data_IF_028804353556
#
_entry.id   IF_028804353556
#
_cell.length_a   1.000
_cell.length_b   1.000
_cell.length_c   1.000
_cell.angle_alpha   90.00
_cell.angle_beta   90.00
_cell.angle_gamma   90.00
#
_symmetry.space_group_name_H-M   'P 1'
#
loop_
_entity.id
_entity.type
_entity.pdbx_description
1 polymer ?
#
# COMPACT_ATOMS: atom_id res chain seq x y z
N UNK A 1 3.20 -20.08 -0.84
CA UNK A 1 2.21 -19.95 -1.18
C UNK A 1 0.69 -19.74 -1.04
N UNK A 2 0.63 -21.05 -0.43
CA UNK A 2 -0.70 -21.38 0.33
C UNK A 2 -0.34 -20.99 2.08
N UNK A 3 0.67 -20.93 1.99
CA UNK A 3 0.67 -20.24 3.47
C UNK A 3 0.49 -18.89 3.67
N UNK A 4 1.20 -18.28 2.64
CA UNK A 4 1.00 -16.66 2.58
C UNK A 4 -0.34 -16.35 2.48
N UNK A 5 -0.87 -17.03 1.48
CA UNK A 5 -2.58 -16.74 0.96
C UNK A 5 -3.20 -17.13 2.37
N UNK A 6 -3.13 -18.12 3.27
CA UNK A 6 -3.84 -18.25 4.74
C UNK A 6 -3.36 -17.34 5.14
N UNK A 7 -2.18 -16.92 5.50
CA UNK A 7 -1.63 -15.54 6.43
C UNK A 7 -2.39 -14.47 6.39
N UNK A 8 -2.53 -14.46 4.95
CA UNK A 8 -2.99 -12.69 4.30
C UNK A 8 -4.86 -12.96 4.43
N UNK A 9 -5.25 -13.69 4.32
CA UNK A 9 -6.87 -13.87 4.61
C UNK A 9 -6.92 -13.72 6.21
N UNK A 10 -6.14 -14.69 6.94
CA UNK A 10 -5.97 -14.52 8.80
C UNK A 10 -6.18 -12.97 9.24
N UNK A 11 -4.99 -12.42 8.25
CA UNK A 11 -4.25 -10.79 8.90
C UNK A 11 -5.64 -10.10 8.56
N UNK A 12 -6.16 -10.06 7.05
CA UNK A 12 -7.26 -9.43 6.28
C UNK A 12 -8.72 -9.53 7.15
N UNK A 13 -8.81 -10.83 7.80
CA UNK A 13 -10.43 -11.16 8.50
C UNK A 13 -9.64 -10.26 10.13
N UNK A 14 -8.62 -10.34 10.71
CA UNK A 14 -8.24 -9.70 11.82
C UNK A 14 -8.62 -8.19 11.76
N UNK A 15 -7.81 -7.82 10.90
CA UNK A 15 -8.08 -6.25 10.49
C UNK A 15 -9.55 -5.64 10.75
N UNK A 16 -10.58 -6.18 9.99
CA UNK A 16 -12.16 -6.13 10.14
C UNK A 16 -13.02 -6.22 11.34
N UNK A 17 -12.72 -7.67 12.33
CA UNK A 17 -12.66 -8.09 13.25
C UNK A 17 -12.59 -7.59 14.29
N UNK A 18 -11.24 -6.71 14.20
CA UNK A 18 -10.94 -5.90 15.80
C UNK A 18 -10.48 -4.53 15.20
N UNK A 19 -10.78 -3.99 14.58
CA UNK A 19 -10.54 -2.47 14.00
C UNK A 19 -10.23 -1.78 15.53
N UNK A 20 -8.55 -1.78 15.94
CA UNK A 20 -8.46 -0.45 17.18
C UNK A 20 -7.05 -1.46 17.51
N UNK A 21 -6.75 -0.52 18.85
CA UNK A 21 -5.86 -0.56 19.58
C UNK A 21 -4.48 -1.08 19.47
N UNK A 22 -4.13 -1.68 18.50
CA UNK A 22 -2.79 -2.08 17.77
C UNK A 22 -1.82 -1.13 17.09
N UNK A 23 -2.12 -0.45 16.72
CA UNK A 23 -1.36 0.96 16.95
C UNK A 23 -0.15 1.28 17.58
N UNK A 24 0.03 0.66 18.22
CA UNK A 24 0.72 0.78 19.48
C UNK A 24 2.30 -0.08 19.08
N UNK A 25 1.70 -1.37 19.00
CA UNK A 25 2.27 -2.75 18.91
C UNK A 25 3.29 -2.60 17.28
N UNK A 26 2.62 -1.78 16.18
CA UNK A 26 2.93 -1.83 14.91
C UNK A 26 3.90 0.16 15.33
N UNK A 27 4.86 0.49 15.99
CA UNK A 27 5.26 1.45 16.10
C UNK A 27 6.78 0.63 15.13
N UNK A 28 7.65 1.39 14.25
CA UNK A 28 8.91 1.39 13.79
C UNK A 28 9.83 1.78 14.61
N UNK A 29 9.70 2.14 16.28
CA UNK A 29 10.54 2.75 17.02
C UNK A 29 11.68 2.35 17.23
N UNK A 30 11.89 0.63 17.22
CA UNK A 30 13.33 0.04 16.89
C UNK A 30 13.97 0.34 15.91
N UNK A 31 13.44 0.22 14.72
CA UNK A 31 13.58 0.74 13.67
C UNK A 31 14.26 2.36 13.27
N UNK A 32 13.79 3.07 13.77
CA UNK A 32 14.22 4.51 13.50
C UNK A 32 15.29 4.36 14.95
N UNK A 33 15.56 4.01 15.93
CA UNK A 33 17.01 4.25 16.30
C UNK A 33 17.87 2.96 15.74
N UNK A 34 17.95 2.42 15.26
CA UNK A 34 18.55 1.55 14.02
C UNK A 34 19.09 1.99 12.68
N UNK A 35 18.46 3.33 12.22
CA UNK A 35 18.80 4.06 11.46
C UNK A 35 19.34 5.28 11.53
N UNK A 36 19.01 5.81 12.70
CA UNK A 36 20.18 7.09 14.01
C UNK A 36 21.38 6.35 14.06
N UNK A 37 21.61 5.26 14.45
CA UNK A 37 22.60 4.48 14.65
C UNK A 37 23.80 4.20 13.40
N UNK A 38 23.06 4.39 12.30
CA UNK A 38 24.17 4.07 11.01
C UNK A 38 24.51 5.89 10.08
N UNK A 39 24.50 6.73 11.23
CA UNK A 39 25.18 8.09 10.51
C UNK A 39 26.67 8.09 10.10
N UNK A 40 27.34 7.45 10.37
CA UNK A 40 28.39 7.24 9.42
C UNK A 40 28.43 6.78 8.41
N UNK A 41 27.12 6.15 7.60
CA UNK A 41 26.66 6.25 6.44
C UNK A 41 25.49 7.27 5.41
N UNK A 42 25.52 7.56 4.48
CA UNK A 42 24.77 8.41 3.39
C UNK A 42 24.63 7.69 2.78
N UNK A 43 23.15 8.33 2.31
CA UNK A 43 22.39 8.07 0.86
C UNK A 43 21.84 6.64 0.68
N UNK A 44 22.73 5.91 -0.70
CA UNK A 44 22.18 4.42 -0.68
C UNK A 44 22.58 3.66 0.14
N UNK A 45 23.74 3.99 0.13
CA UNK A 45 24.98 3.27 1.16
C UNK A 45 23.98 2.99 2.81
N UNK A 46 23.36 4.04 3.39
CA UNK A 46 22.53 4.22 4.70
C UNK A 46 21.42 3.17 4.25
N UNK A 47 20.73 3.56 2.93
CA UNK A 47 19.49 2.47 2.89
C UNK A 47 19.71 1.27 2.90
N UNK A 48 21.17 0.57 2.23
CA UNK A 48 21.17 -0.35 2.05
C UNK A 48 21.57 -1.06 3.55
N UNK A 49 22.56 -0.47 4.24
CA UNK A 49 22.76 -1.01 5.75
C UNK A 49 21.82 -1.15 6.54
N UNK A 50 20.91 -0.19 6.44
CA UNK A 50 19.29 -0.22 7.12
C UNK A 50 18.41 -1.37 7.14
N UNK A 51 18.15 -1.43 5.73
CA UNK A 51 17.15 -2.55 5.03
C UNK A 51 17.83 -4.07 5.48
N UNK A 52 19.02 -4.16 4.38
CA UNK A 52 19.87 -5.56 4.27
C UNK A 52 19.28 -6.33 5.47
N UNK A 53 19.93 -5.86 6.79
CA UNK A 53 20.06 -6.77 7.99
C UNK A 53 19.25 -7.23 8.00
N UNK A 54 18.12 -6.29 9.22
CA UNK A 54 16.48 -7.20 9.23
C UNK A 54 15.89 -7.28 8.37
N UNK A 55 15.62 -7.29 6.83
CA UNK A 55 15.22 -8.58 6.22
C UNK A 55 16.10 -10.00 5.99
N UNK A 56 17.53 -9.62 6.21
CA UNK A 56 18.18 -11.20 6.07
C UNK A 56 18.06 -12.32 6.92
N UNK A 57 17.75 -11.39 7.98
CA UNK A 57 17.05 -11.98 9.38
C UNK A 57 15.98 -12.84 9.51
N UNK A 58 14.92 -11.61 8.84
CA UNK A 58 13.44 -12.17 8.66
C UNK A 58 13.65 -13.38 7.87
N UNK A 59 14.13 -13.18 6.60
CA UNK A 59 14.22 -14.50 5.49
C UNK A 59 15.12 -15.86 6.09
N UNK A 60 15.66 -15.53 7.07
CA UNK A 60 16.77 -16.37 7.47
C UNK A 60 15.59 -17.20 8.75
N UNK A 61 15.16 -16.47 9.87
CA UNK A 61 14.01 -17.19 10.41
C UNK A 61 12.50 -17.69 9.78
N UNK A 62 12.19 -17.19 8.62
CA UNK A 62 11.25 -17.56 7.71
C UNK A 62 11.68 -19.06 6.72
N UNK A 63 13.01 -19.45 6.51
CA UNK A 63 13.78 -20.04 5.87
C UNK A 63 13.90 -21.54 6.62
N UNK A 64 14.17 -21.39 8.32
CA UNK A 64 14.41 -22.12 9.14
C UNK A 64 13.10 -22.64 9.43
N UNK A 65 12.18 -22.18 9.40
CA UNK A 65 10.54 -22.53 9.51
C UNK A 65 9.95 -23.35 8.67
N UNK A 66 10.49 -23.84 7.27
CA UNK A 66 9.91 -24.26 5.91
C UNK A 66 9.85 -25.69 6.39
N UNK A 67 10.21 -26.18 7.86
CA UNK A 67 9.88 -27.39 7.91
C UNK A 67 8.85 -28.07 7.96
N UNK A 68 8.51 -29.50 7.50
CA UNK A 68 6.69 -30.01 7.48
C UNK A 68 6.55 -29.98 9.37
N UNK A 69 7.43 -30.28 10.10
CA UNK A 69 6.82 -30.18 11.49
C UNK A 69 6.55 -28.73 12.27
N UNK A 70 6.92 -27.90 11.31
CA UNK A 70 7.01 -26.12 11.67
C UNK A 70 5.97 -25.49 11.00
N UNK A 71 5.25 -26.23 10.22
CA UNK A 71 4.07 -25.33 9.20
C UNK A 71 3.21 -24.37 10.25
N UNK A 72 2.84 -24.32 11.42
CA UNK A 72 2.21 -24.35 12.43
C UNK A 72 3.08 -22.72 12.97
N UNK A 73 4.57 -22.89 12.61
CA UNK A 73 5.27 -21.61 13.40
C UNK A 73 5.62 -20.77 11.89
N UNK A 74 5.65 -21.18 11.53
CA UNK A 74 5.63 -21.12 10.15
C UNK A 74 4.68 -20.20 9.91
N UNK A 75 3.08 -20.30 9.39
CA UNK A 75 2.17 -19.93 9.51
C UNK A 75 1.72 -18.59 10.95
N UNK A 76 2.24 -18.81 11.78
CA UNK A 76 1.82 -17.74 12.84
C UNK A 76 3.06 -16.83 13.01
N UNK A 77 4.27 -17.01 12.46
CA UNK A 77 5.63 -16.48 11.70
C UNK A 77 5.22 -15.11 10.85
N UNK A 78 4.67 -15.53 9.44
CA UNK A 78 3.87 -15.22 8.34
C UNK A 78 2.84 -13.95 8.90
N UNK A 79 1.91 -14.88 9.51
CA UNK A 79 1.28 -13.72 10.36
C UNK A 79 1.34 -12.87 10.87
N UNK A 80 2.43 -12.76 11.73
CA UNK A 80 2.98 -11.85 12.73
C UNK A 80 3.28 -10.74 11.89
N UNK A 81 3.94 -11.25 11.10
CA UNK A 81 5.18 -10.13 10.16
C UNK A 81 4.28 -9.51 9.73
N UNK A 82 3.38 -9.94 8.90
CA UNK A 82 2.49 -9.49 7.86
C UNK A 82 1.08 -8.53 8.47
N UNK A 83 1.10 -8.81 9.92
CA UNK A 83 0.28 -7.91 10.64
C UNK A 83 1.01 -6.89 11.36
N UNK A 84 2.34 -6.79 11.14
CA UNK A 84 3.05 -5.96 11.71
C UNK A 84 3.80 -4.60 10.43
N UNK A 85 3.57 -5.42 8.94
CA UNK A 85 3.77 -4.75 7.93
C UNK A 85 2.48 -3.72 7.47
N UNK A 86 1.63 -4.33 8.06
CA UNK A 86 0.56 -3.22 7.82
C UNK A 86 0.37 -1.74 8.31
N UNK A 87 1.51 -1.27 9.36
CA UNK A 87 1.49 -0.30 9.68
C UNK A 87 1.30 0.39 10.90
N UNK A 88 1.33 1.20 11.80
CA UNK A 88 0.44 1.45 12.73
C UNK A 88 -0.81 2.14 12.69
N UNK A 89 -1.31 2.84 11.63
CA UNK A 89 -2.51 2.64 11.58
C UNK A 89 -3.03 1.96 10.06
N UNK A 90 -4.59 2.12 10.60
CA UNK A 90 -5.39 0.90 10.16
C UNK A 90 -5.91 1.89 8.90
N UNK A 91 -5.88 1.70 7.26
CA UNK A 91 -6.17 2.04 6.44
C UNK A 91 -8.01 2.37 6.45
N UNK A 92 -8.71 1.09 6.98
CA UNK A 92 -10.19 1.28 6.75
C UNK A 92 -10.50 2.35 8.21
N UNK A 93 -9.87 2.51 9.13
CA UNK A 93 -10.22 3.49 10.18
C UNK A 93 -9.94 5.10 9.62
N UNK A 94 -9.12 5.19 8.89
CA UNK A 94 -8.56 6.11 8.45
C UNK A 94 -9.18 6.54 7.77
N UNK A 95 -10.11 5.41 7.12
CA UNK A 95 -11.51 6.03 6.13
C UNK A 95 -12.66 6.15 6.79
N UNK A 96 -13.09 5.60 7.45
CA UNK A 96 -14.04 5.56 8.25
C UNK A 96 -13.75 6.94 9.19
N UNK A 97 -12.99 7.31 9.74
CA UNK A 97 -12.68 8.80 10.27
C UNK A 97 -12.83 10.10 9.85
N UNK A 98 -12.52 9.95 7.84
CA UNK A 98 -12.83 11.15 7.40
C UNK A 98 -14.03 11.19 6.78
N UNK A 99 -15.01 9.74 6.95
CA UNK A 99 -16.13 10.21 6.02
C UNK A 99 -17.37 9.96 7.36
N UNK A 100 -16.98 9.41 8.61
CA UNK A 100 -17.93 9.77 9.47
C UNK A 100 -17.85 10.97 10.33
N UNK A 101 -16.69 11.94 10.58
CA UNK A 101 -16.67 12.76 11.33
C UNK A 101 -17.00 14.03 11.36
N UNK A 102 -18.01 14.64 11.88
CA UNK A 102 -18.66 15.50 11.80
C UNK A 102 -18.49 16.89 12.21
N UNK A 103 -17.17 16.90 12.48
CA UNK A 103 -16.13 18.19 12.75
C UNK A 103 -15.02 18.70 11.73
N UNK A 104 -15.12 19.60 10.94
CA UNK A 104 -14.66 19.63 9.57
C UNK A 104 -12.79 20.02 9.93
N UNK A 105 -12.55 20.77 11.13
CA UNK A 105 -11.21 20.60 11.28
C UNK A 105 -10.46 19.30 11.32
N UNK A 106 -10.86 18.30 12.75
CA UNK A 106 -10.98 17.28 12.74
C UNK A 106 -11.21 15.87 11.51
N UNK A 107 -11.71 16.35 10.57
CA UNK A 107 -12.06 15.51 9.27
C UNK A 107 -10.73 16.02 8.42
N UNK A 108 -10.54 17.39 8.08
CA UNK A 108 -9.13 17.86 7.69
C UNK A 108 -7.86 17.20 8.34
N UNK A 109 -7.91 17.09 9.61
CA UNK A 109 -6.26 16.65 10.09
C UNK A 109 -6.26 15.58 9.55
N UNK A 110 -7.09 14.52 9.78
CA UNK A 110 -7.68 12.70 9.26
C UNK A 110 -7.12 12.73 7.80
N UNK A 111 -7.86 13.45 7.22
CA UNK A 111 -7.48 13.41 5.49
C UNK A 111 -5.99 13.56 5.20
N UNK A 112 -5.39 14.59 6.28
CA UNK A 112 -4.10 14.55 5.86
C UNK A 112 -3.23 13.30 6.14
N UNK A 113 -3.69 12.40 7.30
CA UNK A 113 -2.95 11.35 7.47
C UNK A 113 -3.54 10.26 6.89
N UNK A 114 -4.13 10.25 5.64
CA UNK A 114 -3.97 9.59 4.50
C UNK A 114 -3.16 9.88 3.63
N UNK A 115 -2.24 10.35 3.86
CA UNK A 115 -1.21 10.76 3.11
C UNK A 115 -0.52 10.06 3.47
N UNK A 116 0.55 9.09 2.57
CA UNK A 116 1.23 8.24 3.31
C UNK A 116 2.96 9.10 3.38
N UNK A 117 3.06 10.11 2.29
CA UNK A 117 4.42 11.35 2.93
C UNK A 117 4.27 12.51 3.29
N UNK A 118 4.23 13.05 4.54
CA UNK A 118 4.39 14.48 4.61
C UNK A 118 4.89 15.41 4.00
N UNK A 119 4.38 15.47 2.99
CA UNK A 119 5.22 17.00 1.71
C UNK A 119 4.74 18.10 1.71
N UNK A 120 5.10 18.85 2.84
CA UNK A 120 5.57 19.75 3.37
C UNK A 120 3.82 21.16 3.24
N UNK A 121 3.04 21.13 2.12
CA UNK A 121 2.01 21.90 1.95
C UNK A 121 0.90 21.45 3.00
N UNK A 122 -0.15 22.12 3.54
CA UNK A 122 -1.25 21.21 3.49
C UNK A 122 -2.57 21.68 1.95
N UNK A 123 -2.04 20.03 1.38
CA UNK A 123 -3.26 20.31 0.26
C UNK A 123 -4.95 20.52 0.83
N UNK A 124 -5.45 20.91 -0.51
CA UNK A 124 -7.01 21.75 -0.23
C UNK A 124 -7.65 19.68 0.19
N UNK A 125 -9.08 20.13 0.82
CA UNK A 125 -9.69 19.74 0.63
C UNK A 125 -10.69 19.17 -0.65
N UNK A 126 -10.47 18.43 -1.28
CA UNK A 126 -11.02 18.39 -2.30
C UNK A 126 -11.39 17.09 -3.22
N UNK A 127 -12.28 16.72 -3.82
CA UNK A 127 -12.35 14.98 -4.35
C UNK A 127 -11.21 14.55 -5.01
N UNK A 128 -10.55 15.60 -5.68
CA UNK A 128 -9.68 14.34 -6.70
C UNK A 128 -8.30 14.39 -5.65
N UNK A 129 -7.76 15.43 -4.35
CA UNK A 129 -6.89 14.90 -3.33
C UNK A 129 -7.19 13.71 -2.40
N UNK A 130 -8.32 13.60 -2.18
CA UNK A 130 -8.90 12.47 -1.55
C UNK A 130 -8.68 10.93 -2.42
N UNK A 131 -9.30 11.13 -3.12
CA UNK A 131 -9.22 10.02 -4.04
C UNK A 131 -7.42 9.72 -4.35
N UNK A 132 -6.94 10.28 -4.35
CA UNK A 132 -5.20 10.99 -4.96
C UNK A 132 -4.75 9.81 -3.29
N UNK A 133 -5.22 10.17 -2.76
CA UNK A 133 -4.60 10.40 -1.17
C UNK A 133 -5.20 9.20 -0.83
N UNK A 134 -6.39 8.45 -0.92
CA UNK A 134 -6.68 7.01 -0.89
C UNK A 134 -6.01 6.10 -1.32
N UNK A 135 -5.82 6.47 -3.03
CA UNK A 135 -5.46 4.73 -3.91
C UNK A 135 -4.07 5.19 -3.51
N UNK A 136 -3.58 5.90 -3.48
CA UNK A 136 -1.82 6.07 -2.57
C UNK A 136 -1.89 5.62 -1.93
N UNK A 137 -2.71 5.60 -0.40
CA UNK A 137 -2.47 4.99 0.93
C UNK A 137 -2.75 3.55 0.61
N UNK A 138 -3.56 3.02 0.11
CA UNK A 138 -4.05 1.59 -0.50
C UNK A 138 -2.39 0.87 -1.39
N UNK A 139 -2.23 1.62 -2.13
CA UNK A 139 -0.85 0.87 -2.64
C UNK A 139 0.27 0.93 -1.64
N UNK A 140 0.54 1.72 -0.91
CA UNK A 140 1.65 1.88 0.35
C UNK A 140 1.30 0.96 1.37
N UNK A 141 0.25 0.65 1.81
CA UNK A 141 -0.63 0.53 2.98
C UNK A 141 -1.03 -0.92 2.73
N UNK A 142 -1.72 -1.33 1.40
CA UNK A 142 -2.01 -2.45 1.42
C UNK A 142 -1.59 -3.71 0.08
N UNK A 143 -1.95 -3.00 -0.94
CA UNK A 143 -1.22 -3.49 -1.95
C UNK A 143 0.31 -4.01 -2.22
N UNK A 144 1.36 -2.80 -1.76
CA UNK A 144 2.60 -3.01 -2.01
C UNK A 144 3.05 -4.08 -1.17
N UNK A 145 2.30 -4.10 0.41
CA UNK A 145 2.85 -5.10 1.24
C UNK A 145 2.33 -6.47 0.66
N UNK A 146 1.38 -6.67 0.75
CA UNK A 146 0.52 -8.16 -0.38
C UNK A 146 1.03 -8.51 -1.31
N UNK A 147 1.60 -7.77 -2.13
CA UNK A 147 2.68 -8.10 -3.94
C UNK A 147 3.77 -8.64 -3.07
N UNK A 148 4.84 -7.77 -2.40
CA UNK A 148 6.12 -8.06 -2.19
C UNK A 148 5.94 -9.56 -0.90
N UNK A 149 4.80 -9.45 0.23
CA UNK A 149 4.42 -10.90 1.13
C UNK A 149 4.00 -12.49 0.03
N UNK A 150 3.69 -11.78 -1.10
CA UNK A 150 3.06 -13.23 -2.00
C UNK A 150 4.32 -13.57 -2.76
N UNK A 151 4.90 -12.69 -3.34
CA UNK A 151 6.32 -12.79 -4.06
C UNK A 151 7.14 -13.23 -3.11
N UNK A 152 8.04 -12.96 -2.06
CA UNK A 152 8.94 -12.93 -1.33
C UNK A 152 8.66 -13.33 -0.15
N UNK A 153 7.70 -13.91 0.69
CA UNK A 153 6.92 -13.91 1.71
C UNK A 153 7.40 -12.67 2.90
N UNK A 154 7.45 -13.16 4.04
CA UNK A 154 7.18 -12.28 5.00
C UNK A 154 8.75 -11.37 5.29
N UNK A 155 9.63 -11.72 4.48
CA UNK A 155 11.11 -10.93 4.81
C UNK A 155 10.34 -9.66 3.48
N UNK A 156 9.72 -10.30 2.32
CA UNK A 156 9.17 -9.26 1.40
C UNK A 156 8.29 -8.32 1.90
N UNK A 157 7.50 -8.24 2.15
CA UNK A 157 6.65 -7.67 3.03
C UNK A 157 7.18 -6.71 4.14
N UNK A 158 8.12 -7.14 5.15
CA UNK A 158 8.90 -6.34 5.86
C UNK A 158 10.29 -5.33 4.95
N UNK A 159 10.65 -5.91 4.29
CA UNK A 159 11.39 -5.33 3.05
C UNK A 159 10.49 -3.86 2.67
N UNK A 160 9.68 -3.90 1.95
CA UNK A 160 9.00 -3.14 1.81
C UNK A 160 8.58 -2.16 2.69
N UNK A 161 7.95 -2.08 3.63
CA UNK A 161 7.56 -1.39 4.64
C UNK A 161 8.66 -0.58 5.16
N UNK A 162 9.91 -1.23 5.54
CA UNK A 162 11.13 -0.80 5.73
C UNK A 162 11.69 0.31 4.67
N UNK A 163 11.50 0.15 3.91
CA UNK A 163 11.85 0.98 2.16
C UNK A 163 10.93 2.31 2.66
N UNK A 164 9.51 2.30 2.84
CA UNK A 164 8.98 3.34 2.81
C UNK A 164 9.01 3.94 4.64
N UNK A 165 9.51 2.96 5.42
CA UNK A 165 9.71 3.96 6.56
C UNK A 165 11.04 4.55 6.63
N UNK A 166 11.78 4.24 5.93
CA UNK A 166 13.05 4.99 5.76
C UNK A 166 12.97 6.53 5.02
N UNK A 167 11.99 6.79 4.09
CA UNK A 167 11.82 7.83 3.48
C UNK A 167 11.78 9.11 4.37
N UNK A 168 11.29 8.79 5.91
CA UNK A 168 10.35 9.53 6.91
C UNK A 168 12.09 10.43 7.99
N UNK A 169 13.18 9.85 7.10
CA UNK A 169 14.06 10.20 7.54
C UNK A 169 14.90 11.82 7.62
N UNK A 170 15.60 12.15 8.21
CA UNK A 170 15.89 13.80 8.21
C UNK A 170 16.91 14.47 7.40
N UNK A 171 17.69 12.97 7.37
CA UNK A 171 18.76 13.36 5.93
C UNK A 171 18.59 13.17 4.83
N UNK A 172 18.62 14.57 4.04
CA UNK A 172 18.16 14.35 2.37
C UNK A 172 18.26 13.68 1.47
N UNK A 173 20.00 13.22 1.87
CA UNK A 173 20.31 11.99 0.81
C UNK A 173 20.04 10.90 1.08
N UNK A 174 19.82 10.79 1.72
CA UNK A 174 18.84 9.18 2.42
C UNK A 174 17.95 9.49 2.19
N UNK A 175 16.81 10.80 2.44
CA UNK A 175 15.46 10.42 2.32
C UNK A 175 15.29 10.24 0.56
N UNK A 176 15.87 10.96 -0.45
CA UNK A 176 15.71 10.84 -1.78
C UNK A 176 16.16 9.46 -2.18
N UNK A 177 17.37 8.68 -1.66
CA UNK A 177 17.57 7.64 -2.28
C UNK A 177 16.53 6.45 -2.00
N UNK A 178 15.84 6.40 -0.43
CA UNK A 178 15.22 5.80 0.04
C UNK A 178 13.77 6.19 -0.94
N UNK A 179 13.49 7.20 -1.67
CA UNK A 179 12.31 7.33 -1.92
C UNK A 179 12.19 6.60 -3.28
N UNK A 180 13.31 6.56 -4.17
CA UNK A 180 13.58 6.11 -5.15
C UNK A 180 14.01 4.89 -5.46
N UNK A 181 14.62 4.42 -4.27
CA UNK A 181 13.93 2.79 -3.96
C UNK A 181 12.82 2.54 -3.98
N UNK A 182 11.56 3.11 -3.02
CA UNK A 182 10.72 2.72 -2.58
C UNK A 182 9.91 3.11 -3.64
N UNK A 183 10.49 3.86 -4.61
CA UNK A 183 9.42 4.04 -5.84
C UNK A 183 9.01 2.85 -6.84
N UNK A 184 10.82 2.00 -7.33
CA UNK A 184 10.86 1.18 -7.63
C UNK A 184 10.58 -0.30 -7.33
N UNK A 185 9.85 0.02 -6.01
CA UNK A 185 9.14 -1.40 -5.16
C UNK A 185 7.58 -0.88 -5.69
N UNK A 186 7.46 0.21 -5.69
CA UNK A 186 5.78 0.74 -6.21
C UNK A 186 5.46 0.19 -7.48
N UNK A 187 6.40 0.59 -8.14
CA UNK A 187 6.57 0.12 -9.40
C UNK A 187 5.53 -0.66 -10.17
N UNK A 188 5.59 -2.66 -9.95
CA UNK A 188 4.93 -3.52 -10.02
C UNK A 188 4.09 -3.37 -9.76
N UNK A 189 3.42 -3.32 -8.32
CA UNK A 189 2.30 -3.26 -7.52
C UNK A 189 1.49 -2.25 -8.30
N UNK A 190 1.89 -1.20 -8.82
CA UNK A 190 1.19 0.28 -9.01
C UNK A 190 0.13 -0.55 -10.70
N UNK A 191 0.91 -0.84 -11.56
CA UNK A 191 0.59 -1.29 -12.54
C UNK A 191 -0.43 -2.37 -12.16
N UNK A 192 -0.07 -3.25 -11.51
CA UNK A 192 -0.87 -4.61 -11.79
C UNK A 192 -2.44 -4.07 -10.92
N UNK A 193 -2.37 -2.63 -10.45
CA UNK A 193 -3.24 -2.03 -10.17
C UNK A 193 -4.08 -1.51 -10.69
N UNK A 194 -3.62 -0.81 -11.70
CA UNK A 194 -4.45 -0.78 -13.23
C UNK A 194 -4.81 -1.19 -13.57
N UNK A 195 -4.06 -2.67 -13.73
CA UNK A 195 -4.73 -3.82 -14.91
C UNK A 195 -5.84 -4.34 -13.33
N UNK A 196 -5.86 -4.60 -12.50
CA UNK A 196 -7.47 -5.16 -11.73
C UNK A 196 -8.59 -3.82 -11.96
N UNK A 197 -8.27 -2.32 -11.55
CA UNK A 197 -8.98 -1.29 -11.58
C UNK A 197 -9.75 -1.63 -12.88
N UNK A 198 -9.24 -1.85 -14.39
CA UNK A 198 -9.60 -1.70 -15.94
C UNK A 198 -10.42 -3.75 -15.47
N UNK A 199 -10.70 -4.05 -14.84
CA UNK A 199 -11.38 -5.24 -14.97
C UNK A 199 -12.29 -5.28 -13.97
N UNK A 200 -12.74 -4.12 -12.81
CA UNK A 200 -13.66 -3.68 -12.05
C UNK A 200 -14.04 -2.65 -12.27
N UNK A 201 -13.96 -1.83 -13.55
CA UNK A 201 -14.44 -0.64 -13.46
C UNK A 201 -14.39 0.08 -15.38
N UNK A 202 -14.62 0.87 -15.48
CA UNK A 202 -14.59 1.18 -17.00
C UNK A 202 -13.19 0.87 -17.58
N UNK A 203 -12.92 0.06 -18.64
CA UNK A 203 -11.90 -0.42 -19.18
C UNK A 203 -11.60 0.61 -20.14
N UNK A 204 -12.32 1.17 -20.62
CA UNK A 204 -12.27 2.38 -21.76
C UNK A 204 -11.35 3.33 -21.30
N UNK A 205 -12.26 3.99 -20.00
CA UNK A 205 -11.36 4.86 -18.81
C UNK A 205 -10.32 4.70 -18.77
N UNK A 206 -9.92 3.97 -17.92
CA UNK A 206 -8.75 3.17 -17.61
C UNK A 206 -7.43 2.83 -18.71
N UNK A 207 -7.86 2.31 -19.94
CA UNK A 207 -6.77 2.26 -20.45
C UNK A 207 -6.64 3.68 -21.71
N UNK A 208 -7.51 4.44 -21.40
CA UNK A 208 -7.72 6.06 -22.27
C UNK A 208 -6.77 6.89 -21.68
N UNK A 209 -7.06 6.97 -20.14
CA UNK A 209 -6.36 7.82 -19.04
C UNK A 209 -4.44 7.09 -18.99
N UNK A 210 -4.00 5.72 -18.83
CA UNK A 210 -3.55 5.29 -18.65
C UNK A 210 -2.64 5.80 -20.12
N UNK A 211 -2.85 5.37 -21.31
CA UNK A 211 -2.41 5.87 -22.51
C UNK A 211 -1.82 7.24 -22.32
N UNK A 212 -2.96 8.12 -22.00
CA UNK A 212 -2.85 10.19 -22.25
C UNK A 212 -1.41 10.23 -21.36
N UNK A 213 -1.72 9.88 -20.11
CA UNK A 213 -0.75 9.71 -19.46
C UNK A 213 0.96 9.34 -19.43
N UNK A 214 1.08 8.60 -20.01
CA UNK A 214 2.24 7.87 -20.86
C UNK A 214 2.28 8.44 -21.79
N UNK A 215 2.15 9.26 -22.65
CA UNK A 215 1.94 9.73 -23.75
C UNK A 215 2.41 11.05 -23.55
N UNK A 216 2.67 11.56 -22.18
CA UNK A 216 2.90 12.92 -22.21
C UNK A 216 4.53 13.27 -22.03
N UNK A 217 5.09 14.49 -22.47
CA UNK A 217 6.71 14.76 -22.21
C UNK A 217 6.95 14.46 -21.02
N UNK A 218 8.06 13.89 -20.38
CA UNK A 218 8.08 13.48 -19.43
C UNK A 218 7.54 12.15 -17.75
N UNK A 219 6.43 12.14 -18.64
CA UNK A 219 5.75 10.34 -18.05
C UNK A 219 5.88 8.88 -18.85
N UNK A 220 7.07 8.97 -19.02
CA UNK A 220 7.66 7.45 -19.67
C UNK A 220 7.64 6.23 -18.00
N UNK A 221 7.29 5.20 -19.44
CA UNK A 221 6.78 3.91 -18.48
C UNK A 221 8.43 3.98 -17.36
N UNK A 222 9.46 4.95 -17.49
CA UNK A 222 10.73 4.41 -17.03
C UNK A 222 10.80 5.49 -15.80
N UNK A 223 9.53 6.33 -15.71
CA UNK A 223 9.24 7.16 -14.72
C UNK A 223 8.92 6.13 -13.61
N UNK A 224 9.44 5.85 -12.36
CA UNK A 224 9.35 5.09 -11.46
C UNK A 224 7.93 5.59 -10.63
N UNK A 225 7.66 6.89 -10.88
CA UNK A 225 6.63 7.93 -9.71
C UNK A 225 4.91 7.06 -10.52
N UNK A 226 4.57 6.74 -9.05
CA UNK A 226 3.34 5.97 -9.31
C UNK A 226 2.22 6.97 -9.70
N UNK A 227 2.33 8.35 -9.80
CA UNK A 227 1.29 8.84 -9.49
C UNK A 227 0.06 8.87 -11.10
N UNK A 228 0.71 8.17 -11.82
CA UNK A 228 -0.49 7.57 -13.27
C UNK A 228 -1.34 7.15 -12.27
N UNK A 229 -1.07 6.70 -11.26
CA UNK A 229 -2.13 5.59 -10.42
C UNK A 229 -3.28 6.46 -10.14
N UNK A 230 -2.93 7.41 -9.34
CA UNK A 230 -4.10 8.59 -9.17
C UNK A 230 -4.73 8.87 -10.35
N UNK A 231 -3.95 9.33 -11.36
CA UNK A 231 -4.76 10.17 -12.68
C UNK A 231 -5.97 8.82 -13.07
N UNK A 232 -5.69 7.79 -12.84
CA UNK A 232 -6.40 6.16 -13.63
C UNK A 232 -7.60 6.21 -12.23
N UNK A 233 -7.15 6.10 -11.06
CA UNK A 233 -8.68 5.85 -10.25
C UNK A 233 -8.98 7.22 -10.37
N UNK A 234 -8.74 8.73 -10.58
CA UNK A 234 -9.93 9.52 -10.73
C UNK A 234 -10.62 9.04 -11.86
N UNK A 235 -10.12 9.23 -12.82
CA UNK A 235 -10.88 9.02 -13.89
C UNK A 235 -11.94 7.21 -13.83
N UNK A 236 -11.76 6.47 -13.07
CA UNK A 236 -12.33 5.30 -12.53
C UNK A 236 -13.68 5.71 -11.78
N UNK A 237 -13.30 6.21 -10.87
CA UNK A 237 -14.14 6.83 -10.19
C UNK A 237 -15.39 7.80 -11.08
N UNK A 238 -14.87 8.54 -11.57
CA UNK A 238 -15.65 9.29 -12.18
C UNK A 238 -16.54 8.48 -13.13
N UNK A 239 -16.02 7.93 -14.16
CA UNK A 239 -16.88 6.98 -14.76
C UNK A 239 -17.53 6.19 -14.32
N UNK A 240 -17.35 5.87 -12.93
CA UNK A 240 -18.88 4.86 -12.09
C UNK A 240 -19.84 5.83 -12.04
N UNK A 241 -19.20 7.14 -11.35
CA UNK A 241 -20.42 7.92 -10.88
C UNK A 241 -21.26 8.06 -12.24
N UNK A 242 -20.61 8.40 -13.57
CA UNK A 242 -21.24 8.90 -14.40
C UNK A 242 -22.42 7.48 -15.38
N UNK A 243 -21.59 6.37 -15.21
CA UNK A 243 -22.15 5.01 -15.46
C UNK A 243 -23.55 4.69 -14.44
N UNK A 244 -23.84 5.84 -13.50
CA UNK A 244 -24.40 4.94 -12.33
C UNK A 244 -24.53 4.20 -11.25
N UNK A 245 -23.22 3.52 -11.09
CA UNK A 245 -22.97 2.06 -10.87
C UNK A 245 -22.76 2.39 -9.26
N UNK A 246 -22.26 3.72 -9.36
CA UNK A 246 -21.98 4.27 -7.62
C UNK A 246 -23.40 4.42 -7.03
N UNK A 247 -22.99 4.89 -5.45
CA UNK A 247 -24.04 5.77 -4.58
C UNK A 247 -24.45 6.66 -4.65
N UNK A 248 -23.65 7.46 -5.78
CA UNK A 248 -23.88 8.91 -6.08
C UNK A 248 -24.58 9.63 -7.20
N UNK A 249 -24.66 10.34 -7.65
CA UNK A 249 -24.41 10.94 -8.57
C UNK A 249 -24.16 12.45 -8.53
N UNK A 250 -23.13 12.81 -7.79
CA UNK A 250 -22.58 14.26 -7.34
C UNK A 250 -20.91 13.87 -7.46
N UNK A 251 -20.32 14.17 -8.99
CA UNK A 251 -18.96 14.47 -8.93
C UNK A 251 -18.20 15.46 -8.19
N UNK A 252 -18.66 16.26 -7.53
CA UNK A 252 -18.05 17.24 -7.14
C UNK A 252 -18.11 17.46 -5.35
N UNK A 253 -18.92 16.23 -4.56
CA UNK A 253 -18.62 15.70 -3.28
C UNK A 253 -17.40 15.03 -2.63
N UNK A 254 -16.44 16.00 -1.95
CA UNK A 254 -15.00 15.00 -1.44
C UNK A 254 -15.25 13.68 -0.95
N UNK A 255 -16.19 13.74 -0.30
CA UNK A 255 -16.98 12.46 0.43
C UNK A 255 -17.17 11.64 0.07
N UNK A 256 -18.11 12.19 -1.02
CA UNK A 256 -19.39 11.20 -1.81
C UNK A 256 -17.86 10.10 -3.07
N UNK A 257 -16.75 10.80 -3.77
CA UNK A 257 -15.79 10.54 -4.06
C UNK A 257 -14.93 9.32 -3.63
N UNK A 258 -14.49 10.06 -2.39
CA UNK A 258 -13.64 9.33 -1.13
C UNK A 258 -14.16 7.79 -1.15
N UNK A 259 -15.67 7.75 -0.35
CA UNK A 259 -16.53 6.64 -0.39
C UNK A 259 -16.46 5.66 -1.48
N UNK A 260 -16.68 6.06 -2.85
CA UNK A 260 -16.07 5.13 -4.15
C UNK A 260 -14.78 5.10 -4.34
N UNK A 261 -14.20 6.09 -4.28
CA UNK A 261 -12.95 5.53 -4.17
C UNK A 261 -12.06 4.03 -2.95
N UNK A 262 -12.77 4.27 -2.11
CA UNK A 262 -12.74 3.10 -0.83
C UNK A 262 -13.30 1.74 -1.47
N UNK A 263 -14.63 1.94 -1.96
CA UNK A 263 -15.37 0.84 -3.05
C UNK A 263 -14.14 -0.14 -4.00
N UNK A 264 -13.69 1.25 -4.89
CA UNK A 264 -12.71 0.52 -5.90
C UNK A 264 -11.88 0.15 -5.44
N UNK A 265 -11.16 0.26 -4.23
CA UNK A 265 -10.12 -0.55 -4.28
C UNK A 265 -10.20 -1.84 -3.25
N UNK A 266 -11.67 -1.62 -2.48
CA UNK A 266 -12.39 -3.03 -2.04
C UNK A 266 -12.40 -3.96 -3.18
N UNK A 267 -12.83 -3.86 -4.31
CA UNK A 267 -13.26 -4.94 -5.98
C UNK A 267 -11.67 -4.97 -6.05
N UNK A 268 -10.40 -4.08 -6.22
CA UNK A 268 -9.56 -4.63 -6.55
C UNK A 268 -8.82 -5.72 -5.57
N UNK A 269 -8.73 -5.57 -4.33
CA UNK A 269 -8.45 -6.17 -3.16
C UNK A 269 -9.27 -7.88 -3.58
N UNK A 270 -10.53 -8.01 -4.12
CA UNK A 270 -11.10 -9.11 -4.28
C UNK A 270 -10.38 -9.76 -5.46
N UNK A 271 -9.75 -9.00 -6.34
CA UNK A 271 -9.63 -9.33 -7.74
C UNK A 271 -8.44 -10.15 -7.65
N UNK A 272 -7.45 -9.43 -6.36
CA UNK A 272 -6.07 -9.73 -6.46
C UNK A 272 -6.31 -11.07 -5.50
N UNK A 273 -6.97 -11.18 -4.59
CA UNK A 273 -6.93 -11.95 -3.88
C UNK A 273 -7.62 -13.51 -4.19
N UNK A 274 -8.54 -13.28 -5.66
CA UNK A 274 -8.91 -14.15 -6.34
C UNK A 274 -7.94 -14.98 -7.73
N UNK A 275 -6.72 -13.87 -8.03
CA UNK A 275 -5.98 -14.36 -8.71
C UNK A 275 -4.66 -15.23 -8.00
N UNK A 276 -4.65 -14.65 -7.13
CA UNK A 276 -3.53 -15.51 -6.20
C UNK A 276 -4.15 -16.39 -5.70
N UNK A 277 -5.60 -16.53 -5.32
CA UNK A 277 -6.18 -18.12 -4.74
C UNK A 277 -6.24 -18.99 -6.05
N UNK A 278 -6.43 -18.30 -7.25
CA UNK A 278 -6.11 -19.27 -8.53
C UNK A 278 -5.28 -19.52 -8.82
N UNK A 279 -3.94 -19.14 -8.48
CA UNK A 279 -2.57 -19.45 -8.99
C UNK A 279 -2.19 -20.30 -7.62
N UNK A 280 -2.57 -20.38 -6.70
CA UNK A 280 -2.39 -21.43 -5.56
C UNK A 280 -3.24 -22.59 -6.04
N UNK A 281 -4.59 -22.88 -6.47
CA UNK A 281 -4.99 -24.00 -6.63
C UNK A 281 -4.52 -24.67 -7.90
N UNK A 282 -4.05 -24.11 -9.19
CA UNK A 282 -3.80 -24.52 -10.32
C UNK A 282 -2.15 -25.47 -9.79
N UNK A 283 -1.54 -25.47 -9.02
CA UNK A 283 -0.60 -25.85 -8.26
C UNK A 283 0.95 -25.38 -8.76
N UNK A 284 1.03 -23.71 -9.90
CA UNK A 284 2.01 -23.31 -9.97
C UNK A 284 2.80 -22.67 -9.48
N UNK A 285 2.73 -22.72 -7.64
CA UNK A 285 3.74 -22.21 -7.10
C UNK A 285 3.27 -22.96 -5.63
N UNK A 286 4.11 -24.25 -5.36
CA UNK A 286 3.88 -25.39 -4.11
C UNK A 286 5.35 -24.70 -3.62
#
# INVERSE_FOLDING_TARGET
MAIELIAALIVLLVLVVWPGNVAKLRQFGWYHRWLAALDFAEGGGRVALALIPPVVVCAAIAHFLQGWLLVVAALAFSVLILFYTFGPRELESDFEAVLHNDDPATRLVTAQNLRSVPDGAPRAFTAPELVEAAVMASLRRRFGVLFWFFLLGPAGALGYRLAWVTTETTDPRTRHAARRFAYALDWIPAHLMVLAMALVSNFDAVAGTWRVWHGQPGHSMENLDPDFLAAVARSSVDADIEAGDGPSTDTHDPLIELADARRLMLRVLIVWLAVVALIVLAGWVT
#
